data_IF_988361804907
#
_entry.id   IF_988361804907
#
_cell.length_a   1.000
_cell.length_b   1.000
_cell.length_c   1.000
_cell.angle_alpha   90.00
_cell.angle_beta   90.00
_cell.angle_gamma   90.00
#
_symmetry.space_group_name_H-M   'P 1'
#
loop_
_entity.id
_entity.type
_entity.pdbx_description
1 polymer ?
#
# COMPACT_ATOMS: atom_id res chain seq x y z
N UNK A 1 14.50 -3.97 -16.82
CA UNK A 1 15.09 -4.17 -18.42
C UNK A 1 14.86 -3.37 -19.07
N UNK A 2 13.22 -3.71 -19.78
CA UNK A 2 12.51 -2.91 -20.37
C UNK A 2 12.20 -1.37 -20.32
N UNK A 3 11.47 -1.40 -18.96
CA UNK A 3 11.18 0.12 -18.15
C UNK A 3 12.51 0.72 -18.10
N UNK A 4 13.38 0.09 -17.37
CA UNK A 4 14.97 0.87 -17.55
C UNK A 4 15.50 1.52 -18.99
N UNK A 5 15.19 0.61 -19.79
CA UNK A 5 15.44 0.96 -21.10
C UNK A 5 15.00 2.18 -21.89
N UNK A 6 13.72 2.22 -21.64
CA UNK A 6 12.72 3.48 -22.16
C UNK A 6 12.75 4.25 -20.99
N UNK A 7 13.82 4.61 -20.13
CA UNK A 7 13.70 5.84 -19.37
C UNK A 7 12.73 6.04 -18.25
N UNK A 8 12.54 5.31 -17.72
CA UNK A 8 11.77 5.07 -17.03
C UNK A 8 12.30 5.68 -15.27
N UNK A 9 11.76 6.39 -14.58
CA UNK A 9 12.25 6.31 -13.08
C UNK A 9 12.80 5.42 -12.31
N UNK A 10 13.24 5.42 -11.41
CA UNK A 10 14.04 4.19 -10.63
C UNK A 10 12.90 3.22 -10.33
N UNK A 11 12.99 2.26 -10.98
CA UNK A 11 11.82 0.86 -10.68
C UNK A 11 11.41 0.81 -9.07
N UNK A 12 10.17 0.56 -9.07
CA UNK A 12 9.64 -0.16 -7.62
C UNK A 12 8.74 -0.79 -7.85
N UNK A 13 9.47 -1.82 -7.19
CA UNK A 13 8.65 -3.40 -7.10
C UNK A 13 7.70 -3.87 -5.43
N UNK A 14 6.73 -4.20 -6.05
CA UNK A 14 5.98 -4.06 -4.46
C UNK A 14 5.69 -5.53 -4.49
N UNK A 15 5.82 -6.75 -3.61
CA UNK A 15 6.05 -7.58 -3.09
C UNK A 15 4.82 -7.91 -2.01
N UNK A 16 3.52 -8.32 -2.00
CA UNK A 16 2.86 -8.77 -1.03
C UNK A 16 3.23 -9.94 -0.12
N UNK A 17 3.80 -9.87 0.99
CA UNK A 17 4.76 -11.03 1.34
C UNK A 17 3.42 -12.21 1.87
N UNK A 18 3.44 -13.31 1.90
CA UNK A 18 2.34 -14.18 2.30
C UNK A 18 3.04 -15.65 2.80
N UNK A 19 2.61 -16.11 4.03
CA UNK A 19 3.38 -17.19 4.59
C UNK A 19 3.16 -18.66 3.86
N UNK A 20 3.95 -19.56 3.34
CA UNK A 20 3.77 -20.75 2.92
C UNK A 20 3.43 -21.08 1.26
N UNK A 21 3.95 -18.96 0.86
CA UNK A 21 3.27 -18.88 -0.50
C UNK A 21 4.61 -18.35 -0.74
N UNK A 22 5.05 -17.61 -0.76
CA UNK A 22 6.15 -16.55 -1.34
C UNK A 22 7.35 -15.76 -0.48
N UNK A 23 7.33 -16.53 1.45
CA UNK A 23 7.88 -15.63 1.84
C UNK A 23 9.54 -16.24 1.98
N UNK A 24 10.00 -17.45 1.41
CA UNK A 24 10.88 -18.26 1.07
C UNK A 24 11.89 -17.26 0.16
N UNK A 25 11.05 -15.84 -0.68
CA UNK A 25 11.81 -15.18 -1.98
C UNK A 25 11.73 -13.85 -1.49
N UNK A 26 11.58 -13.96 0.15
CA UNK A 26 11.71 -12.21 0.88
C UNK A 26 13.29 -11.54 0.41
N UNK A 27 14.53 -12.90 0.74
CA UNK A 27 15.81 -12.76 1.08
C UNK A 27 16.15 -12.03 -0.81
N UNK A 28 15.77 -12.82 -1.89
CA UNK A 28 16.11 -12.77 -3.48
C UNK A 28 15.41 -11.20 -3.77
N UNK A 29 14.47 -11.05 -3.11
CA UNK A 29 13.82 -10.04 -3.66
C UNK A 29 14.30 -8.59 -2.85
N UNK A 30 14.89 -8.41 -1.66
CA UNK A 30 15.99 -7.86 -1.22
C UNK A 30 16.87 -7.72 -1.55
N UNK A 31 17.77 -8.57 -2.83
CA UNK A 31 18.99 -8.46 -3.47
C UNK A 31 18.94 -7.93 -4.63
N UNK A 32 17.79 -8.16 -4.96
CA UNK A 32 17.26 -6.51 -6.53
C UNK A 32 17.61 -5.66 -5.82
N UNK A 33 17.95 -4.94 -4.61
CA UNK A 33 17.97 -3.47 -4.56
C UNK A 33 19.67 -3.62 -4.45
N UNK A 34 20.27 -4.21 -3.81
CA UNK A 34 21.78 -4.30 -4.14
C UNK A 34 22.51 -3.74 -4.76
N UNK A 35 22.48 -4.15 -6.03
CA UNK A 35 23.35 -3.48 -7.22
C UNK A 35 22.61 -2.61 -8.13
N UNK A 36 21.38 -2.87 -7.98
CA UNK A 36 20.08 -1.78 -8.88
C UNK A 36 19.41 -1.07 -7.79
N UNK A 37 19.63 0.40 -8.73
CA UNK A 37 18.79 1.33 -7.52
C UNK A 37 17.24 0.94 -7.54
N UNK A 38 16.90 -0.23 -7.23
CA UNK A 38 15.89 -0.59 -6.68
C UNK A 38 14.93 -0.03 -5.99
N UNK A 39 13.55 -0.01 -5.22
CA UNK A 39 12.81 -0.02 -4.03
C UNK A 39 12.24 -1.09 -4.47
N UNK A 40 12.22 -1.65 -3.32
CA UNK A 40 11.50 -3.59 -3.19
C UNK A 40 10.65 -3.11 -2.05
N UNK A 41 9.56 -3.48 -1.79
CA UNK A 41 8.54 -2.79 -0.96
C UNK A 41 7.88 -4.27 -0.78
N UNK A 42 7.83 -4.24 0.48
CA UNK A 42 7.10 -5.40 0.90
C UNK A 42 5.94 -5.05 1.64
N UNK A 43 4.87 -5.70 1.79
CA UNK A 43 3.87 -5.32 1.70
C UNK A 43 2.94 -6.58 2.66
N UNK A 44 2.54 -6.39 3.70
CA UNK A 44 1.85 -7.41 4.78
C UNK A 44 0.48 -7.69 3.79
N UNK A 45 0.44 -8.93 3.90
CA UNK A 45 -0.87 -9.62 3.43
C UNK A 45 -2.04 -9.10 4.10
N UNK A 46 -3.19 -8.60 3.54
CA UNK A 46 -4.41 -8.56 4.12
C UNK A 46 -5.28 -8.76 3.67
N UNK A 47 -7.09 -8.83 4.06
CA UNK A 47 -8.04 -9.46 3.96
C UNK A 47 -8.77 -8.65 2.97
N UNK A 48 -8.54 -8.52 1.60
CA UNK A 48 -9.06 -8.23 0.34
C UNK A 48 -10.27 -8.96 -0.48
N UNK A 49 -10.18 -10.67 0.12
CA UNK A 49 -11.05 -11.74 -0.20
C UNK A 49 -11.49 -11.85 1.22
N UNK A 50 -12.73 -12.51 1.60
CA UNK A 50 -13.35 -13.16 2.23
C UNK A 50 -13.11 -14.73 2.63
N UNK A 51 -11.50 -14.54 3.12
CA UNK A 51 -10.36 -15.61 3.29
C UNK A 51 -10.78 -15.56 4.47
N UNK A 52 -11.16 -16.66 5.59
CA UNK A 52 -11.66 -16.36 6.98
C UNK A 52 -9.90 -16.56 7.79
N UNK A 53 -9.20 -17.47 7.17
CA UNK A 53 -7.59 -17.79 7.42
C UNK A 53 -6.40 -16.69 7.09
N UNK A 54 -7.00 -15.49 6.42
CA UNK A 54 -5.55 -14.80 5.89
C UNK A 54 -4.47 -14.82 7.38
N UNK A 55 -5.43 -13.72 8.11
CA UNK A 55 -3.94 -13.94 9.36
C UNK A 55 -2.89 -15.24 9.37
N UNK A 56 -3.16 -16.44 9.28
CA UNK A 56 -1.98 -17.71 9.15
C UNK A 56 -1.23 -17.62 8.10
N UNK A 57 -1.60 -16.66 6.72
CA UNK A 57 -1.13 -16.83 5.26
C UNK A 57 -0.27 -15.17 6.10
N UNK A 58 -0.28 -14.26 6.68
CA UNK A 58 -0.66 -13.04 6.97
C UNK A 58 1.31 -13.29 8.05
N UNK A 59 2.35 -11.92 7.66
CA UNK A 59 3.81 -11.90 8.01
C UNK A 59 3.71 -10.47 8.49
N UNK A 60 3.77 -10.17 9.18
CA UNK A 60 3.93 -8.77 10.14
C UNK A 60 5.50 -8.15 9.43
N UNK A 61 5.21 -6.61 9.58
CA UNK A 61 6.56 -5.88 8.75
C UNK A 61 7.85 -6.25 10.12
N UNK A 62 7.27 -6.32 10.95
CA UNK A 62 8.22 -6.95 12.06
C UNK A 62 9.39 -8.51 11.85
N UNK A 63 8.29 -9.08 11.46
CA UNK A 63 8.66 -10.54 10.96
C UNK A 63 9.94 -10.46 9.51
N UNK A 64 9.29 -9.68 8.40
CA UNK A 64 9.65 -9.65 7.23
C UNK A 64 10.95 -9.01 7.50
N UNK A 65 11.22 -7.53 8.14
CA UNK A 65 12.17 -6.93 8.57
C UNK A 65 12.99 -7.99 9.17
N UNK A 66 13.06 -8.75 10.26
CA UNK A 66 13.83 -9.31 11.32
C UNK A 66 14.42 -10.55 9.75
N UNK A 67 13.75 -10.81 9.03
CA UNK A 67 14.44 -11.93 8.22
C UNK A 67 15.49 -11.13 7.41
N UNK A 68 15.15 -10.02 6.53
CA UNK A 68 15.96 -9.53 6.18
C UNK A 68 17.26 -9.25 6.63
N UNK A 69 16.84 -8.73 8.03
CA UNK A 69 18.46 -8.32 8.82
C UNK A 69 18.96 -9.45 9.06
N UNK A 70 18.35 -10.89 9.18
CA UNK A 70 19.74 -12.17 9.25
C UNK A 70 20.84 -12.21 8.65
N UNK A 71 20.24 -11.52 7.49
CA UNK A 71 21.48 -11.67 5.93
C UNK A 71 21.66 -10.07 5.90
N UNK A 72 21.44 -9.07 6.22
CA UNK A 72 21.72 -7.80 5.70
C UNK A 72 22.00 -6.92 6.77
N UNK A 73 22.52 -5.70 6.88
CA UNK A 73 22.79 -4.45 8.10
C UNK A 73 21.42 -3.54 6.76
N UNK A 74 20.61 -2.95 8.11
CA UNK A 74 19.67 -2.29 7.55
C UNK A 74 19.65 -0.89 8.15
N UNK A 75 19.88 -0.07 7.12
CA UNK A 75 19.77 1.30 7.41
C UNK A 75 18.51 2.12 7.84
N UNK A 76 17.96 2.87 8.76
CA UNK A 76 16.46 3.28 8.08
C UNK A 76 16.63 4.69 7.36
N UNK A 77 15.50 5.00 6.23
CA UNK A 77 15.87 6.00 5.81
C UNK A 77 14.74 7.04 6.49
N UNK A 78 14.76 7.95 6.45
CA UNK A 78 13.98 9.32 6.97
C UNK A 78 12.96 9.83 6.01
N UNK A 79 11.99 9.13 6.08
CA UNK A 79 10.82 9.73 4.87
C UNK A 79 10.26 11.26 5.03
N UNK A 80 10.21 11.37 3.81
CA UNK A 80 9.23 12.83 4.11
C UNK A 80 8.02 12.64 4.15
N UNK A 81 7.22 14.10 4.71
CA UNK A 81 5.64 13.72 5.16
C UNK A 81 5.24 13.74 3.77
N UNK A 82 5.08 13.49 2.61
CA UNK A 82 4.59 12.50 1.44
C UNK A 82 4.83 11.70 0.92
N UNK A 83 5.96 11.06 1.66
CA UNK A 83 6.71 9.78 1.00
C UNK A 83 5.79 7.93 0.70
N UNK A 84 4.41 8.45 1.45
CA UNK A 84 3.60 7.34 1.33
C UNK A 84 3.74 6.53 2.61
N UNK A 85 2.71 5.51 2.26
CA UNK A 85 2.73 4.37 3.86
C UNK A 85 3.87 3.48 3.96
N UNK A 86 4.94 3.68 3.30
CA UNK A 86 6.34 2.63 3.73
C UNK A 86 7.33 3.47 4.66
N UNK A 87 7.38 2.53 5.70
CA UNK A 87 8.78 2.47 6.13
C UNK A 87 10.05 2.28 4.94
N UNK A 88 10.46 3.02 5.12
CA UNK A 88 11.70 2.74 3.87
C UNK A 88 13.34 2.35 5.08
N UNK A 89 14.37 1.56 4.62
CA UNK A 89 15.25 1.05 4.65
C UNK A 89 16.38 1.04 3.70
N UNK A 90 17.22 0.94 3.94
CA UNK A 90 19.16 0.84 2.70
C UNK A 90 19.32 -0.54 3.52
N UNK A 91 19.78 -1.62 2.86
CA UNK A 91 20.83 -2.73 2.47
C UNK A 91 22.39 -1.35 3.04
N UNK A 92 23.23 -1.60 3.90
CA UNK A 92 24.12 -1.14 4.01
C UNK A 92 25.16 -1.63 2.47
N UNK A 93 25.49 -0.39 2.26
CA UNK A 93 26.16 -0.70 0.60
C UNK A 93 25.36 -0.64 -0.64
N UNK A 94 23.93 -0.92 -0.35
CA UNK A 94 22.74 -1.01 -1.51
C UNK A 94 22.95 0.16 -2.91
N UNK A 95 22.89 -0.08 -4.13
CA UNK A 95 22.48 1.06 -4.92
C UNK A 95 20.79 1.44 -4.46
N UNK A 96 20.33 0.76 -4.25
CA UNK A 96 19.03 0.77 -3.53
C UNK A 96 18.20 1.16 -2.85
N UNK A 97 17.12 0.69 -2.29
CA UNK A 97 16.31 0.50 -0.94
C UNK A 97 15.64 -0.25 -0.35
N UNK A 98 14.64 -0.59 0.47
CA UNK A 98 14.08 -1.80 1.03
C UNK A 98 12.59 -0.56 1.54
N UNK A 99 11.27 -0.88 1.17
CA UNK A 99 10.27 -0.55 2.17
C UNK A 99 9.32 -1.64 2.41
N UNK A 100 8.63 -1.13 3.90
CA UNK A 100 7.64 -1.81 4.87
C UNK A 100 6.62 -1.38 4.97
N UNK A 101 5.56 -1.80 4.14
CA UNK A 101 4.03 -1.42 4.05
C UNK A 101 3.37 -2.30 5.33
N UNK A 102 2.91 -1.37 5.99
CA UNK A 102 2.06 -2.68 7.58
C UNK A 102 0.92 -1.82 7.11
N UNK A 103 -0.38 -2.65 6.20
CA UNK A 103 -1.64 -2.18 6.57
C UNK A 103 -2.33 -2.75 7.94
N UNK A 104 -1.75 -3.79 8.22
CA UNK A 104 -1.84 -4.79 9.23
C UNK A 104 -1.74 -4.29 10.70
N UNK A 105 -0.56 -4.63 11.01
CA UNK A 105 -0.03 -4.33 12.28
C UNK A 105 1.14 -3.16 12.75
N UNK A 106 0.16 -2.31 11.98
CA UNK A 106 0.92 -1.13 12.12
C UNK A 106 0.60 0.09 10.81
N UNK A 107 -0.46 0.51 11.30
CA UNK A 107 -1.14 1.44 10.41
C UNK A 107 -0.38 2.73 10.52
N UNK A 108 -1.25 3.25 9.30
CA UNK A 108 -0.43 4.63 8.60
C UNK A 108 -1.72 5.73 8.28
N UNK A 109 -2.87 5.10 8.90
CA UNK A 109 -4.02 5.93 8.34
C UNK A 109 -4.04 7.25 8.90
N UNK A 110 -3.37 7.92 10.20
CA UNK A 110 -3.12 9.10 10.46
C UNK A 110 -2.10 10.29 9.65
N UNK A 111 -1.59 9.36 9.12
CA UNK A 111 -0.65 9.89 7.99
C UNK A 111 -0.84 10.03 6.69
N UNK A 112 -2.35 8.95 6.50
CA UNK A 112 -3.15 9.13 4.95
C UNK A 112 -3.33 10.08 4.33
N UNK A 113 -2.55 10.77 3.53
CA UNK A 113 -3.24 11.66 2.52
C UNK A 113 -3.93 11.27 1.16
N UNK A 114 -4.35 10.19 0.89
CA UNK A 114 -4.97 9.78 -0.11
C UNK A 114 -6.35 9.52 -0.56
N UNK A 115 -7.39 9.92 -1.14
CA UNK A 115 -8.59 9.63 -1.71
C UNK A 115 -8.46 8.62 -2.96
N UNK A 116 -9.44 8.04 -3.44
CA UNK A 116 -9.28 7.35 -4.62
C UNK A 116 -10.54 7.23 -5.52
N UNK A 117 -10.57 7.27 -6.80
CA UNK A 117 -11.52 7.36 -7.93
C UNK A 117 -11.74 6.12 -7.95
N UNK A 118 -12.78 5.05 -8.20
CA UNK A 118 -12.50 4.06 -8.90
C UNK A 118 -12.59 3.97 -10.54
N UNK A 119 -12.82 2.81 -11.43
CA UNK A 119 -12.57 2.72 -12.41
C UNK A 119 -14.24 2.80 -12.95
N UNK A 120 -14.98 3.15 -12.20
CA UNK A 120 -16.58 3.29 -12.56
C UNK A 120 -17.17 4.84 -12.11
N UNK A 121 -15.98 5.59 -11.47
CA UNK A 121 -16.43 6.78 -11.69
C UNK A 121 -16.26 7.06 -10.12
N UNK A 122 -16.57 6.40 -9.03
CA UNK A 122 -16.72 6.32 -7.63
C UNK A 122 -15.81 7.24 -6.76
N UNK A 123 -15.86 8.08 -6.15
CA UNK A 123 -15.31 8.85 -4.98
C UNK A 123 -15.23 8.08 -3.54
N UNK A 124 -13.92 7.35 -3.11
CA UNK A 124 -13.83 6.89 -2.01
C UNK A 124 -12.61 7.74 -1.10
N UNK A 125 -12.92 7.63 0.50
CA UNK A 125 -12.17 8.91 1.08
C UNK A 125 -11.23 7.59 1.60
N UNK A 126 -11.52 6.10 1.92
CA UNK A 126 -10.76 5.26 2.25
C UNK A 126 -10.75 3.98 1.40
N UNK A 127 -9.38 3.36 1.20
CA UNK A 127 -9.43 1.96 0.31
C UNK A 127 -10.31 0.72 1.02
N UNK A 128 -10.35 0.95 2.51
CA UNK A 128 -11.17 -0.28 2.84
C UNK A 128 -12.55 0.10 3.35
N UNK A 129 -12.98 1.62 2.43
CA UNK A 129 -14.59 1.93 3.10
C UNK A 129 -15.22 1.71 2.18
N UNK A 130 -16.43 1.35 2.13
CA UNK A 130 -17.64 0.96 1.13
C UNK A 130 -18.17 2.04 0.83
N UNK A 131 -18.03 2.90 1.23
CA UNK A 131 -18.84 4.40 0.81
C UNK A 131 -17.95 4.90 0.17
N UNK A 132 -18.88 5.67 -1.09
CA UNK A 132 -18.30 6.35 -2.15
C UNK A 132 -19.63 6.72 -2.80
N UNK A 133 -19.39 7.90 -3.60
CA UNK A 133 -20.30 8.51 -4.21
C UNK A 133 -20.01 8.92 -5.82
N UNK A 134 -20.48 8.61 -6.79
CA UNK A 134 -20.90 8.50 -8.34
C UNK A 134 -20.70 10.15 -8.32
N UNK A 135 -19.28 10.24 -8.94
CA UNK A 135 -19.02 11.61 -9.55
C UNK A 135 -19.29 11.93 -11.07
N UNK A 136 -19.84 11.09 -11.56
CA UNK A 136 -19.98 11.11 -13.31
C UNK A 136 -20.96 11.84 -13.40
N UNK A 137 -22.43 12.04 -12.80
CA UNK A 137 -23.67 12.87 -12.70
C UNK A 137 -22.95 14.58 -12.34
N UNK A 138 -22.19 14.92 -11.69
CA UNK A 138 -21.44 15.89 -11.55
C UNK A 138 -20.64 16.07 -12.60
N UNK A 139 -20.10 15.59 -13.28
CA UNK A 139 -18.80 16.08 -14.47
C UNK A 139 -19.69 16.34 -15.84
N UNK A 140 -20.75 16.09 -15.84
CA UNK A 140 -21.77 16.75 -16.46
C UNK A 140 -22.80 17.89 -16.81
N UNK A 141 -21.97 18.44 -15.39
CA UNK A 141 -22.79 20.04 -15.03
C UNK A 141 -21.38 20.91 -15.57
N UNK A 142 -21.56 22.17 -15.89
CA UNK A 142 -20.74 23.50 -16.71
C UNK A 142 -20.53 23.71 -15.27
N UNK A 143 -21.14 24.00 -14.02
CA UNK A 143 -20.34 24.38 -13.04
C UNK A 143 -19.76 23.46 -12.15
N UNK A 144 -18.60 23.67 -11.81
CA UNK A 144 -17.71 22.74 -10.85
C UNK A 144 -17.65 22.61 -9.49
N UNK A 145 -18.83 23.76 -8.78
CA UNK A 145 -18.33 23.84 -7.14
C UNK A 145 -19.02 22.66 -7.06
N UNK A 146 -20.52 21.59 -7.08
CA UNK A 146 -20.83 20.68 -6.77
C UNK A 146 -19.82 19.53 -6.39
N UNK A 147 -19.29 19.62 -7.62
CA UNK A 147 -17.75 18.64 -7.78
C UNK A 147 -16.69 18.46 -6.62
N UNK A 148 -16.13 19.90 -6.52
CA UNK A 148 -15.58 20.58 -5.51
C UNK A 148 -16.09 20.30 -4.71
N UNK A 149 -17.24 20.28 -3.75
CA UNK A 149 -17.93 20.21 -2.47
C UNK A 149 -17.35 18.85 -2.05
N UNK A 150 -18.09 17.84 -3.21
CA UNK A 150 -18.01 16.82 -3.14
C UNK A 150 -16.97 16.10 -2.72
N UNK A 151 -15.78 16.45 -3.91
CA UNK A 151 -14.58 16.15 -3.17
C UNK A 151 -13.97 16.23 -2.20
N UNK A 152 -14.44 17.61 -1.47
CA UNK A 152 -14.07 18.31 0.04
C UNK A 152 -14.68 17.71 1.26
N UNK A 153 -15.89 17.26 0.88
CA UNK A 153 -16.50 16.01 1.88
C UNK A 153 -15.92 14.90 1.84
N UNK A 154 -15.09 14.26 0.61
CA UNK A 154 -14.77 12.86 1.23
C UNK A 154 -13.70 13.20 2.37
N UNK A 155 -12.58 14.26 1.91
CA UNK A 155 -11.40 14.54 2.38
C UNK A 155 -12.07 14.41 3.81
N UNK A 156 -13.07 15.18 4.43
CA UNK A 156 -13.25 15.91 5.69
C UNK A 156 -13.92 14.72 6.24
N UNK A 157 -14.69 13.94 5.79
CA UNK A 157 -15.79 12.74 6.20
C UNK A 157 -14.45 10.98 6.33
N UNK A 158 -13.11 11.54 5.98
CA UNK A 158 -12.59 10.54 5.83
C UNK A 158 -12.38 10.10 7.28
N UNK A 159 -12.57 8.53 7.58
CA UNK A 159 -12.64 7.44 8.94
C UNK A 159 -11.00 8.01 9.23
N UNK A 160 -11.17 7.89 10.15
CA UNK A 160 -9.65 8.44 10.83
C UNK A 160 -8.54 7.26 10.77
N UNK A 161 -9.05 6.30 11.05
CA UNK A 161 -8.78 4.52 10.84
C UNK A 161 -9.61 3.53 9.60
N UNK A 162 -8.87 2.32 9.44
CA UNK A 162 -9.85 0.96 9.14
C UNK A 162 -9.33 0.38 10.31
N UNK A 163 -10.36 -0.88 9.70
CA UNK A 163 -10.56 -1.85 11.52
C UNK A 163 -10.48 -3.46 10.81
N UNK A 164 -9.31 -3.39 9.31
CA UNK A 164 -8.88 -4.93 9.46
C UNK A 164 -8.82 -5.55 10.30
N UNK A 165 -7.85 -5.21 11.56
CA UNK A 165 -7.59 -6.23 12.60
C UNK A 165 -8.34 -6.33 13.74
N UNK A 166 -9.48 -5.53 13.73
CA UNK A 166 -10.10 -5.07 15.21
C UNK A 166 -10.92 -6.72 15.52
N UNK A 167 -11.03 -7.10 16.37
CA UNK A 167 -11.72 -8.31 16.80
C UNK A 167 -13.30 -8.11 16.07
N UNK A 168 -13.69 -9.20 15.58
CA UNK A 168 -15.34 -8.80 14.95
C UNK A 168 -15.61 -8.06 13.64
N UNK A 169 -14.36 -7.37 13.09
CA UNK A 169 -14.66 -6.69 12.01
C UNK A 169 -15.29 -7.84 10.64
N UNK A 170 -16.31 -7.03 9.89
CA UNK A 170 -16.92 -7.42 9.20
C UNK A 170 -16.30 -7.12 7.95
N UNK A 171 -15.02 -7.45 7.46
CA UNK A 171 -14.29 -7.30 6.53
C UNK A 171 -15.10 -7.66 4.72
N UNK A 172 -15.69 -6.49 4.41
CA UNK A 172 -16.59 -6.53 3.51
C UNK A 172 -15.32 -7.19 2.27
N UNK A 173 -15.80 -8.34 1.27
CA UNK A 173 -14.84 -8.75 0.66
C UNK A 173 -14.80 -7.30 -0.76
N UNK A 174 -13.43 -7.32 -0.89
CA UNK A 174 -12.91 -5.58 -1.99
C UNK A 174 -11.90 -6.55 -3.05
N UNK A 175 -12.58 -6.60 -4.15
CA UNK A 175 -11.32 -6.82 -5.15
C UNK A 175 -10.46 -4.97 -5.54
N UNK A 176 -9.36 -5.69 -5.74
CA UNK A 176 -8.12 -4.42 -5.75
C UNK A 176 -8.35 -3.88 -6.53
N UNK A 177 -8.76 -4.87 -8.08
CA UNK A 177 -8.85 -4.62 -9.27
C UNK A 177 -9.87 -3.59 -9.60
N UNK A 178 -11.07 -3.61 -9.17
CA UNK A 178 -12.41 -3.02 -8.96
C UNK A 178 -11.71 -1.66 -8.18
N UNK A 179 -10.90 -1.20 -7.71
CA UNK A 179 -10.66 0.26 -7.25
C UNK A 179 -9.42 0.93 -7.21
N UNK A 180 -8.77 -0.31 -8.94
CA UNK A 180 -7.51 0.52 -9.23
C UNK A 180 -6.27 0.58 -8.47
N UNK A 181 -6.24 -0.77 -7.58
CA UNK A 181 -4.93 -1.55 -6.85
C UNK A 181 -4.52 -2.57 -8.00
#
# INVERSE_FOLDING_TARGET
AAAERAGFPPVKINMVVMRGVNDEEILDFAALSIDKPYTVRFIEYMPTLLDQEWHAQSMSGSEILARISERYPLLPLVGTEMAGPARNFKIEGAAGAIGIITPVSGHFCESCNRIRVTAAGVVRGCLFSDQGVDLKPLLHNSDPLPLRETVRRMVTEKPGRHHLADEGAQNKRMHMSGIGG
#
